data_IF_169385413268
#
_entry.id   IF_169385413268
#
_cell.length_a   1.000
_cell.length_b   1.000
_cell.length_c   1.000
_cell.angle_alpha   90.00
_cell.angle_beta   90.00
_cell.angle_gamma   90.00
#
_symmetry.space_group_name_H-M   'P 1'
#
loop_
_entity.id
_entity.type
_entity.pdbx_description
1 polymer ?
#
# COMPACT_ATOMS: atom_id res chain seq x y z
N UNK A 1 -4.31 -15.15 4.01
CA UNK A 1 -3.82 -15.21 2.29
C UNK A 1 -4.52 -14.45 1.46
N UNK A 2 -3.51 -13.95 0.65
CA UNK A 2 -3.59 -12.78 -0.55
C UNK A 2 -3.61 -13.21 -1.26
N UNK A 3 -4.60 -13.11 -2.31
CA UNK A 3 -5.05 -14.02 -4.06
C UNK A 3 -5.42 -15.25 -3.76
N UNK A 4 -5.83 -15.76 -2.41
CA UNK A 4 -6.12 -17.14 -2.35
C UNK A 4 -4.94 -18.08 -2.42
N UNK A 5 -3.47 -17.78 -2.51
CA UNK A 5 -2.59 -18.56 -2.26
C UNK A 5 -2.21 -18.81 -0.83
N UNK A 6 -1.49 -20.13 -0.56
CA UNK A 6 -0.87 -20.22 0.64
C UNK A 6 0.48 -19.38 0.91
N UNK A 7 0.08 -18.82 2.54
CA UNK A 7 1.36 -17.95 2.97
C UNK A 7 2.46 -18.45 3.14
N UNK A 8 3.64 -18.31 2.80
CA UNK A 8 5.54 -18.69 3.30
C UNK A 8 5.27 -17.97 4.94
N UNK A 9 4.68 -18.23 5.61
CA UNK A 9 4.50 -17.80 6.75
C UNK A 9 6.36 -17.04 7.65
N UNK A 10 7.41 -18.21 6.80
CA UNK A 10 8.79 -18.44 7.37
C UNK A 10 9.40 -17.41 6.25
N UNK A 11 9.11 -16.89 5.21
CA UNK A 11 9.45 -16.00 4.16
C UNK A 11 9.18 -14.59 4.41
N UNK A 12 8.36 -14.68 5.05
CA UNK A 12 7.65 -13.57 5.74
C UNK A 12 7.96 -12.69 6.67
N UNK A 13 8.34 -14.21 7.82
CA UNK A 13 9.27 -13.33 8.77
C UNK A 13 10.76 -12.83 8.45
N UNK A 14 11.19 -13.61 7.73
CA UNK A 14 12.47 -13.23 7.31
C UNK A 14 12.91 -12.33 6.37
N UNK A 15 11.81 -11.65 6.04
CA UNK A 15 11.43 -10.15 5.08
C UNK A 15 11.58 -9.07 5.91
N UNK A 16 10.67 -9.35 7.00
CA UNK A 16 9.90 -8.31 8.29
C UNK A 16 11.02 -7.06 8.30
N UNK A 17 12.40 -7.41 8.86
CA UNK A 17 13.14 -6.44 9.33
C UNK A 17 13.47 -5.60 7.69
N UNK A 18 13.23 -6.23 6.77
CA UNK A 18 13.52 -5.45 5.44
C UNK A 18 12.44 -4.29 4.99
N UNK A 19 11.25 -5.07 5.70
CA UNK A 19 9.89 -3.73 5.20
C UNK A 19 9.90 -2.89 6.28
N UNK A 20 10.24 -3.21 7.68
CA UNK A 20 10.35 -2.24 8.25
C UNK A 20 11.35 -0.57 8.22
N UNK A 21 12.38 -1.18 7.11
CA UNK A 21 13.28 -0.29 6.58
C UNK A 21 12.69 0.74 5.72
N UNK A 22 12.29 -0.27 4.56
CA UNK A 22 11.47 0.56 3.31
C UNK A 22 10.08 1.57 4.08
N UNK A 23 9.61 1.13 5.08
CA UNK A 23 8.17 1.55 5.30
C UNK A 23 8.67 3.03 5.98
N UNK A 24 9.48 3.18 6.97
CA UNK A 24 10.28 3.64 7.86
C UNK A 24 10.97 4.92 6.91
N UNK A 25 11.45 4.45 5.83
CA UNK A 25 12.17 5.45 4.66
C UNK A 25 11.13 6.42 3.90
N UNK A 26 9.87 5.06 3.21
CA UNK A 26 8.80 6.18 3.05
C UNK A 26 8.07 6.87 4.21
N UNK A 27 7.93 6.71 4.89
CA UNK A 27 7.45 7.54 6.50
C UNK A 27 7.94 8.57 6.30
N UNK A 28 9.64 8.76 6.16
CA UNK A 28 10.57 9.89 6.28
C UNK A 28 10.67 10.70 4.98
N UNK A 29 10.62 9.99 3.62
CA UNK A 29 10.79 10.90 2.76
C UNK A 29 8.88 11.49 2.20
N UNK A 30 8.39 10.71 2.88
CA UNK A 30 6.81 11.68 2.66
C UNK A 30 6.41 12.55 3.56
N UNK A 31 6.90 12.71 5.02
CA UNK A 31 7.57 13.68 5.92
C UNK A 31 5.93 14.06 6.30
N UNK A 32 5.85 15.68 5.73
CA UNK A 32 5.06 16.25 6.51
C UNK A 32 4.05 16.58 4.94
N UNK A 33 4.56 16.04 4.16
CA UNK A 33 3.90 16.14 3.03
C UNK A 33 2.30 15.24 2.98
N UNK A 34 1.46 15.69 1.88
CA UNK A 34 0.21 15.03 1.46
C UNK A 34 0.47 13.97 0.49
N UNK A 35 1.70 14.08 -0.43
CA UNK A 35 1.62 13.41 -1.52
C UNK A 35 3.61 13.05 -1.63
N UNK A 36 3.96 11.91 -2.41
CA UNK A 36 5.37 11.55 -2.75
C UNK A 36 5.96 13.26 -3.31
N UNK A 37 4.76 13.69 -4.15
CA UNK A 37 5.00 14.64 -4.77
C UNK A 37 5.46 16.09 -4.37
N UNK A 38 5.10 16.28 -3.13
CA UNK A 38 5.16 17.29 -2.09
C UNK A 38 3.57 17.52 -2.40
N UNK A 39 2.68 18.75 -3.06
CA UNK A 39 1.53 19.27 -2.95
C UNK A 39 0.51 18.85 -3.78
N UNK A 40 1.50 18.13 -4.80
CA UNK A 40 0.07 17.11 -5.49
C UNK A 40 1.09 15.95 -6.14
N UNK A 41 -0.34 15.06 -6.63
CA UNK A 41 0.16 13.97 -6.91
C UNK A 41 1.24 13.39 -8.21
N UNK A 42 2.14 12.54 -7.92
CA UNK A 42 3.42 11.90 -8.85
C UNK A 42 3.16 11.02 -8.93
N UNK A 43 3.89 9.96 -10.26
CA UNK A 43 3.63 9.05 -10.40
C UNK A 43 4.74 8.12 -9.04
N UNK A 44 5.02 8.41 -8.15
CA UNK A 44 5.56 7.74 -6.68
C UNK A 44 4.36 7.42 -5.94
N UNK A 45 3.29 8.21 -5.81
CA UNK A 45 1.98 7.90 -4.89
C UNK A 45 1.19 6.92 -5.94
N UNK A 46 0.85 6.82 -7.75
CA UNK A 46 0.42 6.29 -8.29
C UNK A 46 0.98 4.81 -8.45
N UNK A 47 2.33 4.64 -7.87
CA UNK A 47 3.26 3.22 -8.42
C UNK A 47 2.96 2.60 -6.83
N UNK A 48 2.79 3.30 -5.45
CA UNK A 48 2.99 2.93 -4.02
C UNK A 48 1.32 2.41 -3.87
N UNK A 49 0.43 3.41 -4.61
CA UNK A 49 -0.70 3.26 -3.28
C UNK A 49 -1.68 1.96 -3.60
N UNK A 50 -1.08 1.23 -5.05
CA UNK A 50 -1.98 -0.34 -4.99
C UNK A 50 -0.88 -1.22 -4.12
N UNK A 51 0.44 -0.99 -4.12
CA UNK A 51 1.62 -1.80 -3.19
C UNK A 51 0.98 -1.86 -1.69
N UNK A 52 0.64 -0.44 -1.58
CA UNK A 52 0.45 -0.21 -0.29
C UNK A 52 -0.77 -0.90 0.23
N UNK A 53 -2.12 -0.71 -0.55
CA UNK A 53 -3.85 -0.99 -0.74
C UNK A 53 -2.89 -2.88 -0.35
N UNK A 54 -2.46 -3.61 -1.45
CA UNK A 54 -2.28 -4.91 -0.81
C UNK A 54 -1.56 -5.28 0.40
N UNK A 55 -0.79 -4.52 1.18
CA UNK A 55 -0.27 -4.55 2.62
C UNK A 55 -1.32 -4.15 3.57
N UNK A 56 -2.33 -3.53 3.20
CA UNK A 56 -3.15 -3.16 4.19
C UNK A 56 -3.92 -4.19 4.63
N UNK A 57 -4.34 -5.27 3.81
CA UNK A 57 -4.89 -6.32 3.54
C UNK A 57 -4.19 -7.20 3.99
N UNK A 58 -2.88 -7.03 4.77
CA UNK A 58 -2.11 -8.63 5.52
C UNK A 58 -1.88 -8.26 6.89
N UNK A 59 -1.85 -9.36 7.89
CA UNK A 59 -1.57 -9.12 9.45
C UNK A 59 -0.52 -8.28 10.03
N UNK A 60 0.42 -8.26 8.95
CA UNK A 60 1.81 -7.26 8.76
C UNK A 60 1.38 -5.77 9.14
N UNK A 61 0.42 -5.14 8.36
CA UNK A 61 -0.18 -4.01 7.75
C UNK A 61 0.38 -2.87 9.16
N UNK A 62 -0.63 -3.63 10.78
CA UNK A 62 -0.17 -3.12 11.69
C UNK A 62 0.96 -2.35 11.69
N UNK A 63 2.20 -3.45 12.41
CA UNK A 63 3.45 -3.24 12.45
C UNK A 63 4.12 -2.60 11.71
N UNK A 64 3.68 -2.64 10.23
CA UNK A 64 4.67 -2.00 9.43
C UNK A 64 3.94 -0.29 9.42
N UNK A 65 2.98 -0.14 9.93
CA UNK A 65 2.57 1.36 9.95
C UNK A 65 2.56 1.79 11.26
N UNK A 66 2.78 0.73 12.51
CA UNK A 66 3.02 1.80 13.97
C UNK A 66 4.08 3.12 13.67
N UNK A 67 3.45 4.02 14.25
CA UNK A 67 4.19 5.05 14.29
C UNK A 67 4.54 6.16 13.16
N UNK A 68 4.15 5.64 11.91
CA UNK A 68 3.57 6.15 10.95
C UNK A 68 2.53 6.43 9.91
N UNK A 69 1.67 7.11 10.52
CA UNK A 69 0.25 7.55 10.52
C UNK A 69 0.53 8.75 8.81
N UNK A 70 1.20 9.22 8.52
CA UNK A 70 1.63 9.97 7.36
C UNK A 70 1.26 8.95 6.40
N UNK A 71 1.49 7.70 6.12
CA UNK A 71 1.58 6.72 4.92
C UNK A 71 0.30 6.15 5.26
N UNK A 72 -0.04 6.08 6.44
CA UNK A 72 -2.38 5.38 6.13
C UNK A 72 -2.95 6.76 5.74
N UNK A 73 -2.82 7.85 6.63
CA UNK A 73 -2.98 8.75 5.89
C UNK A 73 -3.18 9.16 3.82
N UNK A 74 -1.72 9.44 3.81
CA UNK A 74 -2.02 8.98 2.33
C UNK A 74 -2.51 8.24 1.60
N UNK A 75 -2.30 7.11 1.55
CA UNK A 75 -3.11 5.66 1.15
C UNK A 75 -4.47 6.13 1.47
N UNK A 76 -5.12 5.99 2.36
CA UNK A 76 -6.99 6.79 2.24
C UNK A 76 -7.15 8.19 1.42
N UNK A 77 -6.42 8.66 0.99
CA UNK A 77 -6.14 10.08 0.16
C UNK A 77 -6.19 9.59 -0.96
N UNK A 78 -5.31 8.44 -1.61
CA UNK A 78 -4.78 7.81 -2.94
C UNK A 78 -6.46 7.00 -3.27
N UNK A 79 -6.88 6.03 -2.70
CA UNK A 79 -7.75 5.12 -2.20
C UNK A 79 -9.43 5.63 -2.53
N UNK A 80 -9.44 6.92 -2.24
CA UNK A 80 -10.61 8.27 -2.39
C UNK A 80 -10.34 8.51 -3.80
N UNK A 81 -9.43 8.97 -4.73
CA UNK A 81 -9.73 9.06 -5.88
C UNK A 81 -10.67 8.05 -6.70
N UNK A 82 -11.04 8.88 -7.36
CA UNK A 82 -12.20 8.38 -8.71
C UNK A 82 -11.03 6.86 -9.52
N UNK A 83 -9.78 7.41 -10.01
CA UNK A 83 -9.14 6.21 -10.41
C UNK A 83 -8.52 5.39 -10.09
N UNK A 84 -7.99 5.26 -8.69
CA UNK A 84 -7.91 4.38 -7.97
C UNK A 84 -9.12 3.24 -7.36
N UNK A 85 -10.11 4.08 -7.22
CA UNK A 85 -11.69 3.17 -7.14
C UNK A 85 -12.21 2.03 -8.40
N UNK A 86 -11.45 2.95 -9.41
CA UNK A 86 -11.73 1.92 -10.61
C UNK A 86 -11.03 0.89 -11.26
N UNK A 87 -9.75 0.58 -10.33
CA UNK A 87 -8.86 -0.09 -10.59
C UNK A 87 -8.39 -1.12 -9.16
N UNK A 88 -9.33 -1.04 -8.34
CA UNK A 88 -9.14 -2.27 -7.12
C UNK A 88 -9.49 -3.64 -7.72
N UNK A 89 -8.71 -4.62 -6.87
CA UNK A 89 -8.41 -5.76 -7.05
C UNK A 89 -9.59 -6.70 -6.99
N UNK A 90 -11.04 -6.40 -6.69
CA UNK A 90 -12.25 -6.33 -6.92
C UNK A 90 -12.75 -6.21 -8.48
N UNK A 91 -12.68 -4.67 -9.02
CA UNK A 91 -12.98 -4.41 -9.82
C UNK A 91 -12.28 -4.96 -10.84
N UNK A 92 -10.80 -5.39 -10.76
CA UNK A 92 -10.43 -6.42 -12.15
C UNK A 92 -10.83 -7.96 -12.02
N UNK A 93 -10.94 -8.56 -10.98
CA UNK A 93 -11.86 -9.68 -11.01
C UNK A 93 -12.98 -9.25 -11.32
N UNK A 94 -13.99 -8.79 -11.38
CA UNK A 94 -15.39 -8.37 -11.71
C UNK A 94 -14.81 -8.09 -13.87
N UNK A 95 -14.13 -7.62 -14.12
CA UNK A 95 -13.82 -6.96 -15.36
C UNK A 95 -13.51 -8.54 -15.84
N UNK A 96 -12.85 -9.28 -15.42
CA UNK A 96 -12.08 -10.77 -15.88
C UNK A 96 -13.42 -11.88 -15.99
N UNK A 97 -14.07 -11.73 -14.77
CA UNK A 97 -15.14 -12.52 -15.17
C UNK A 97 -16.46 -12.18 -16.04
N UNK A 98 -16.43 -10.75 -16.06
CA UNK A 98 -18.01 -10.24 -17.32
C UNK A 98 -17.16 -10.39 -18.88
N UNK A 99 -15.87 -10.45 -18.86
CA UNK A 99 -15.08 -11.30 -20.53
C UNK A 99 -14.91 -12.18 -20.35
#
# INVERSE_FOLDING_TARGET
MLFGQPTDEAAVYEAMPRAQVVFGELARLLGNADWFGGDSVSLADLMAAPHCDFFAQTPEWPALTAGRANLVNRLARAENRASLKATTWARVKEMVAAG
#
